data_IF_781297598507
#
_entry.id   IF_781297598507
#
_cell.length_a   1.000
_cell.length_b   1.000
_cell.length_c   1.000
_cell.angle_alpha   90.00
_cell.angle_beta   90.00
_cell.angle_gamma   90.00
#
_symmetry.space_group_name_H-M   'P 1'
#
loop_
_entity.id
_entity.type
_entity.pdbx_description
1 polymer ?
2 polymer ?
3 non-polymer ?
4 non-polymer ?
5 water ?
#
# COMPACT_ATOMS: atom_id res chain seq x y z
N UNK A 3 -1.81 -1.07 21.94
CA UNK A 3 -0.71 -1.31 21.00
C UNK A 3 0.56 -1.62 21.78
N UNK A 4 1.43 -2.46 21.20
CA UNK A 4 2.76 -2.77 21.73
C UNK A 4 3.75 -1.86 21.02
N UNK A 5 4.78 -1.39 21.69
CA UNK A 5 5.68 -0.44 21.01
C UNK A 5 6.94 -1.09 20.41
N UNK A 6 7.11 -0.84 19.12
CA UNK A 6 8.24 -1.33 18.34
C UNK A 6 8.95 -0.14 17.76
N UNK A 7 10.27 -0.25 17.55
CA UNK A 7 10.98 0.82 16.84
C UNK A 7 10.45 0.91 15.42
N UNK A 8 10.30 2.13 14.89
CA UNK A 8 9.70 2.28 13.57
C UNK A 8 10.61 1.69 12.48
N UNK A 9 11.91 1.74 12.71
CA UNK A 9 12.88 1.36 11.69
C UNK A 9 14.11 0.71 12.31
N UNK A 10 14.57 -0.38 11.69
CA UNK A 10 15.84 -1.03 12.05
C UNK A 10 16.65 -1.30 10.79
N UNK A 11 17.96 -1.05 10.85
CA UNK A 11 18.81 -1.21 9.69
C UNK A 11 20.02 -2.09 9.96
N UNK A 12 20.47 -2.81 8.95
CA UNK A 12 21.70 -3.58 9.06
C UNK A 12 22.32 -3.83 7.70
N UNK A 13 23.57 -4.25 7.70
CA UNK A 13 24.27 -4.61 6.47
C UNK A 13 24.12 -6.12 6.26
N UNK A 14 24.25 -6.57 4.99
CA UNK A 14 24.10 -8.00 4.70
C UNK A 14 25.04 -8.87 5.53
N UNK A 15 24.58 -10.03 5.98
CA UNK A 15 25.40 -10.92 6.78
C UNK A 15 25.39 -10.61 8.26
N UNK A 16 24.92 -9.42 8.61
CA UNK A 16 24.95 -8.92 9.99
C UNK A 16 23.70 -9.35 10.78
N UNK A 17 23.78 -9.33 12.11
CA UNK A 17 22.61 -9.63 12.93
C UNK A 17 21.96 -8.33 13.41
N UNK A 18 20.63 -8.28 13.33
CA UNK A 18 19.86 -7.16 13.86
C UNK A 18 18.78 -7.69 14.80
N UNK A 19 18.36 -6.86 15.77
CA UNK A 19 17.31 -7.24 16.69
C UNK A 19 16.20 -6.19 16.72
N UNK A 20 14.96 -6.66 16.71
CA UNK A 20 13.80 -5.79 16.73
C UNK A 20 13.09 -5.95 18.07
N UNK A 21 12.89 -4.84 18.79
CA UNK A 21 12.28 -4.91 20.10
C UNK A 21 10.76 -4.74 20.04
N UNK A 22 10.08 -5.21 21.08
CA UNK A 22 8.63 -5.18 21.15
C UNK A 22 8.28 -5.05 22.63
N UNK A 23 7.91 -3.84 23.04
CA UNK A 23 7.77 -3.53 24.46
C UNK A 23 6.31 -3.41 24.88
N UNK A 24 5.95 -4.19 25.90
CA UNK A 24 4.59 -4.19 26.40
C UNK A 24 4.53 -3.72 27.84
N UNK A 25 3.63 -4.33 28.61
CA UNK A 25 3.43 -4.03 30.02
C UNK A 25 3.34 -5.35 30.78
N UNK A 26 3.13 -5.27 32.09
CA UNK A 26 2.94 -6.48 32.90
C UNK A 26 1.69 -7.27 32.54
N UNK A 27 0.76 -6.61 31.84
CA UNK A 27 -0.54 -7.23 31.55
C UNK A 27 -0.50 -8.09 30.29
N UNK A 28 0.52 -7.91 29.47
CA UNK A 28 0.58 -8.60 28.18
C UNK A 28 1.90 -9.35 27.95
N UNK A 29 2.88 -8.67 27.37
CA UNK A 29 4.17 -9.31 27.04
C UNK A 29 4.83 -9.99 28.24
N UNK A 30 4.92 -9.27 29.36
CA UNK A 30 5.54 -9.80 30.55
C UNK A 30 4.73 -10.88 31.25
N UNK A 31 3.43 -10.92 31.00
CA UNK A 31 2.54 -11.88 31.68
C UNK A 31 2.84 -13.35 31.30
N UNK A 32 2.66 -13.67 30.02
CA UNK A 32 2.82 -15.04 29.54
C UNK A 32 3.87 -15.18 28.45
N UNK A 33 4.15 -16.43 28.09
CA UNK A 33 5.03 -16.75 26.97
C UNK A 33 4.24 -16.87 25.66
N UNK A 34 3.41 -15.87 25.40
CA UNK A 34 2.52 -15.88 24.24
C UNK A 34 2.81 -14.68 23.36
N UNK A 35 4.03 -14.60 22.86
CA UNK A 35 4.42 -13.58 21.88
C UNK A 35 4.67 -14.26 20.54
N UNK A 36 4.06 -13.72 19.48
CA UNK A 36 4.36 -14.18 18.13
C UNK A 36 4.91 -13.04 17.27
N UNK A 37 5.60 -13.41 16.19
CA UNK A 37 6.13 -12.43 15.26
C UNK A 37 5.65 -12.75 13.84
N UNK A 38 5.38 -11.71 13.06
CA UNK A 38 4.94 -11.86 11.68
C UNK A 38 5.75 -10.97 10.75
N UNK A 39 6.09 -11.50 9.59
CA UNK A 39 6.85 -10.78 8.58
C UNK A 39 5.90 -10.37 7.46
N UNK A 40 5.88 -9.09 7.11
CA UNK A 40 4.96 -8.66 6.08
C UNK A 40 5.67 -7.99 4.92
N UNK A 41 5.65 -8.65 3.76
CA UNK A 41 6.04 -8.02 2.52
C UNK A 41 4.76 -7.47 1.92
N UNK A 42 4.66 -6.14 1.79
CA UNK A 42 3.46 -5.54 1.20
C UNK A 42 3.12 -6.14 -0.17
N UNK A 43 1.84 -6.39 -0.42
CA UNK A 43 1.42 -7.12 -1.60
C UNK A 43 1.16 -8.60 -1.31
N UNK A 44 1.54 -9.06 -0.12
CA UNK A 44 1.32 -10.44 0.31
C UNK A 44 0.74 -10.40 1.72
N UNK A 45 0.10 -11.48 2.15
CA UNK A 45 -0.38 -11.54 3.54
C UNK A 45 0.81 -11.76 4.47
N UNK A 46 0.73 -11.23 5.71
CA UNK A 46 1.79 -11.41 6.70
C UNK A 46 2.06 -12.89 6.92
N UNK A 47 3.30 -13.22 7.26
CA UNK A 47 3.72 -14.61 7.40
C UNK A 47 4.12 -14.92 8.84
N UNK A 48 3.60 -16.05 9.35
CA UNK A 48 3.90 -16.56 10.69
C UNK A 48 5.39 -16.92 10.78
N UNK A 49 6.12 -16.30 11.71
CA UNK A 49 7.57 -16.48 11.82
C UNK A 49 7.97 -17.18 13.10
N UNK A 50 7.35 -16.76 14.21
CA UNK A 50 7.74 -17.18 15.55
C UNK A 50 6.48 -17.20 16.39
N UNK A 51 6.36 -18.17 17.29
CA UNK A 51 5.26 -18.18 18.24
C UNK A 51 5.73 -18.65 19.59
N UNK A 52 4.94 -18.34 20.63
CA UNK A 52 5.30 -18.67 22.00
C UNK A 52 6.73 -18.24 22.32
N UNK A 53 7.02 -16.99 21.94
CA UNK A 53 8.28 -16.31 22.19
C UNK A 53 9.45 -16.77 21.31
N UNK A 54 9.66 -18.08 21.23
CA UNK A 54 10.91 -18.59 20.66
C UNK A 54 10.77 -19.82 19.75
N UNK A 55 9.54 -20.26 19.51
CA UNK A 55 9.32 -21.46 18.71
C UNK A 55 9.12 -21.17 17.24
N UNK A 56 9.57 -22.09 16.39
CA UNK A 56 9.42 -21.94 14.95
C UNK A 56 8.23 -22.72 14.40
N UNK A 57 7.41 -22.07 13.56
CA UNK A 57 6.40 -22.76 12.77
C UNK A 57 7.15 -23.53 11.68
N UNK A 58 6.49 -24.50 11.05
CA UNK A 58 7.12 -25.30 10.00
C UNK A 58 7.53 -24.47 8.79
N UNK A 59 8.74 -24.72 8.28
CA UNK A 59 9.18 -24.08 7.05
C UNK A 59 9.88 -22.74 7.22
N UNK A 60 9.85 -22.18 8.42
CA UNK A 60 10.48 -20.89 8.69
C UNK A 60 11.97 -21.05 8.94
N UNK A 61 12.77 -20.21 8.30
CA UNK A 61 14.22 -20.22 8.47
C UNK A 61 14.59 -19.94 9.92
N UNK A 62 15.59 -20.65 10.43
CA UNK A 62 16.06 -20.45 11.79
C UNK A 62 17.04 -19.27 11.89
N UNK A 63 17.13 -18.46 10.84
CA UNK A 63 17.88 -17.20 10.91
C UNK A 63 17.10 -16.21 11.77
N UNK A 64 15.80 -16.43 11.87
CA UNK A 64 14.93 -15.63 12.74
C UNK A 64 14.81 -16.33 14.08
N UNK A 65 15.11 -15.63 15.17
CA UNK A 65 14.96 -16.21 16.49
C UNK A 65 14.31 -15.20 17.42
N UNK A 66 13.58 -15.70 18.42
CA UNK A 66 12.81 -14.83 19.28
C UNK A 66 13.17 -15.04 20.74
N UNK A 67 13.15 -13.96 21.50
CA UNK A 67 13.39 -14.02 22.93
C UNK A 67 12.53 -13.01 23.67
N UNK A 68 12.56 -13.08 25.00
CA UNK A 68 11.79 -12.16 25.83
C UNK A 68 12.52 -11.90 27.15
N UNK A 69 12.55 -10.64 27.57
CA UNK A 69 13.05 -10.28 28.87
C UNK A 69 12.15 -9.22 29.47
N UNK A 70 11.56 -9.52 30.62
CA UNK A 70 10.64 -8.59 31.26
C UNK A 70 9.42 -8.34 30.41
N UNK A 71 9.15 -7.07 30.12
CA UNK A 71 7.99 -6.71 29.32
C UNK A 71 8.35 -6.46 27.86
N UNK A 72 9.57 -6.87 27.47
CA UNK A 72 10.07 -6.63 26.12
C UNK A 72 10.46 -7.92 25.39
N UNK A 73 9.81 -8.15 24.25
CA UNK A 73 10.13 -9.25 23.35
C UNK A 73 11.05 -8.78 22.25
N UNK A 74 11.89 -9.69 21.75
CA UNK A 74 12.86 -9.35 20.72
C UNK A 74 12.87 -10.39 19.60
N UNK A 75 12.87 -9.91 18.36
CA UNK A 75 13.09 -10.75 17.20
C UNK A 75 14.49 -10.48 16.67
N UNK A 76 15.31 -11.52 16.56
CA UNK A 76 16.66 -11.38 16.05
C UNK A 76 16.77 -12.01 14.67
N UNK A 77 17.32 -11.28 13.71
CA UNK A 77 17.52 -11.82 12.37
C UNK A 77 19.01 -11.94 12.09
N UNK A 78 19.49 -13.17 11.90
CA UNK A 78 20.88 -13.39 11.52
C UNK A 78 21.04 -13.67 10.02
N UNK A 79 22.28 -13.65 9.54
CA UNK A 79 22.58 -13.76 8.12
C UNK A 79 21.73 -12.82 7.28
N UNK A 80 21.64 -11.56 7.71
CA UNK A 80 20.70 -10.61 7.11
C UNK A 80 20.83 -10.52 5.59
N UNK A 81 19.71 -10.66 4.90
CA UNK A 81 19.68 -10.61 3.44
C UNK A 81 18.80 -9.46 3.01
N UNK A 82 19.02 -8.97 1.80
CA UNK A 82 18.17 -7.93 1.23
C UNK A 82 16.71 -8.40 1.18
N UNK A 83 16.50 -9.69 0.93
CA UNK A 83 15.13 -10.21 0.90
C UNK A 83 14.43 -10.20 2.26
N UNK A 84 15.18 -9.95 3.34
CA UNK A 84 14.58 -9.76 4.65
C UNK A 84 13.93 -8.38 4.84
N UNK A 85 14.15 -7.46 3.91
CA UNK A 85 13.44 -6.18 3.97
C UNK A 85 11.93 -6.38 3.94
N UNK A 86 11.28 -5.97 5.03
CA UNK A 86 9.86 -6.21 5.25
C UNK A 86 9.44 -5.41 6.48
N UNK A 87 8.15 -5.43 6.77
CA UNK A 87 7.63 -4.90 8.03
C UNK A 87 7.42 -6.06 8.98
N UNK A 88 7.88 -5.92 10.22
CA UNK A 88 7.76 -7.01 11.19
C UNK A 88 6.88 -6.57 12.36
N UNK A 89 5.93 -7.43 12.73
CA UNK A 89 4.97 -7.12 13.77
C UNK A 89 5.01 -8.16 14.87
N UNK A 90 4.96 -7.71 16.12
CA UNK A 90 4.81 -8.64 17.23
C UNK A 90 3.37 -8.60 17.71
N UNK A 91 2.88 -9.74 18.18
CA UNK A 91 1.56 -9.81 18.81
C UNK A 91 1.73 -10.53 20.13
N UNK A 92 0.91 -10.20 21.12
CA UNK A 92 0.98 -10.89 22.40
C UNK A 92 -0.41 -11.13 22.98
N UNK A 93 -0.53 -12.13 23.84
CA UNK A 93 -1.70 -12.22 24.71
C UNK A 93 -1.73 -10.88 25.43
N UNK A 94 -2.91 -10.24 25.50
CA UNK A 94 -3.00 -8.92 26.12
C UNK A 94 -3.80 -8.83 27.40
N UNK A 95 -4.03 -9.96 28.07
CA UNK A 95 -4.86 -9.97 29.25
C UNK A 95 -6.33 -9.99 28.87
N UNK A 96 -7.19 -10.42 29.79
CA UNK A 96 -8.63 -10.45 29.54
C UNK A 96 -8.99 -11.12 28.22
N UNK A 97 -8.41 -12.29 27.98
CA UNK A 97 -8.67 -13.06 26.75
C UNK A 97 -8.56 -12.23 25.47
N UNK A 98 -7.58 -11.33 25.43
CA UNK A 98 -7.40 -10.49 24.26
C UNK A 98 -6.00 -10.67 23.69
N UNK A 99 -5.81 -10.19 22.46
CA UNK A 99 -4.49 -10.16 21.84
C UNK A 99 -4.19 -8.69 21.56
N UNK A 100 -2.93 -8.30 21.73
CA UNK A 100 -2.51 -6.95 21.38
C UNK A 100 -1.32 -7.05 20.44
N UNK A 101 -1.24 -6.11 19.49
CA UNK A 101 -0.20 -6.17 18.48
C UNK A 101 0.59 -4.86 18.42
N UNK A 102 1.72 -4.89 17.72
CA UNK A 102 2.62 -3.76 17.72
C UNK A 102 2.46 -2.88 16.50
N UNK A 103 3.12 -1.71 16.52
CA UNK A 103 3.01 -0.77 15.43
C UNK A 103 3.80 -1.17 14.21
N UNK A 104 4.68 -2.15 14.38
CA UNK A 104 5.45 -2.66 13.26
C UNK A 104 6.82 -2.02 13.16
N UNK A 105 7.76 -2.74 12.56
CA UNK A 105 9.11 -2.24 12.37
C UNK A 105 9.54 -2.50 10.93
N UNK A 106 10.00 -1.45 10.25
CA UNK A 106 10.46 -1.61 8.89
C UNK A 106 11.95 -1.96 8.91
N UNK A 107 12.31 -3.09 8.33
CA UNK A 107 13.71 -3.46 8.21
C UNK A 107 14.31 -2.96 6.89
N UNK A 108 15.42 -2.25 7.01
CA UNK A 108 16.17 -1.74 5.86
C UNK A 108 17.51 -2.46 5.81
N UNK A 109 17.86 -2.98 4.64
CA UNK A 109 19.17 -3.59 4.48
C UNK A 109 20.09 -2.57 3.78
N UNK A 110 21.21 -2.24 4.45
CA UNK A 110 22.10 -1.18 3.99
C UNK A 110 22.97 -1.63 2.82
N UNK A 111 23.54 -0.68 2.09
CA UNK A 111 24.50 -1.01 1.05
C UNK A 111 23.91 -1.13 -0.34
N UNK A 112 22.62 -0.86 -0.46
CA UNK A 112 21.97 -0.98 -1.76
C UNK A 112 22.31 0.26 -2.60
N UNK A 113 22.41 0.05 -3.93
CA UNK A 113 22.71 1.07 -4.94
C UNK A 113 21.85 2.34 -4.82
N UNK A 114 22.52 3.49 -4.68
CA UNK A 114 21.81 4.75 -4.57
C UNK A 114 21.64 5.33 -5.97
N UNK A 115 20.74 6.29 -6.10
CA UNK A 115 20.56 6.97 -7.36
C UNK A 115 19.84 8.30 -7.23
N UNK A 116 20.21 9.26 -8.08
CA UNK A 116 19.55 10.54 -8.14
C UNK A 116 18.19 10.37 -8.81
N UNK A 117 17.23 11.25 -8.51
CA UNK A 117 15.96 11.07 -9.19
C UNK A 117 16.05 11.50 -10.66
N UNK A 118 15.41 10.74 -11.54
CA UNK A 118 15.14 11.22 -12.89
C UNK A 118 13.79 11.90 -12.88
N UNK A 119 13.70 13.09 -13.46
CA UNK A 119 12.47 13.86 -13.37
C UNK A 119 11.94 14.19 -14.76
N UNK A 120 10.68 13.88 -15.00
CA UNK A 120 10.04 14.22 -16.25
C UNK A 120 8.82 15.10 -15.98
N UNK A 121 8.75 16.26 -16.60
CA UNK A 121 7.66 17.20 -16.33
C UNK A 121 6.84 17.42 -17.60
N UNK A 122 5.53 17.14 -17.55
CA UNK A 122 4.65 17.37 -18.70
C UNK A 122 3.76 18.60 -18.45
N UNK A 123 3.64 19.47 -19.48
CA UNK A 123 2.68 20.58 -19.41
C UNK A 123 1.25 20.08 -19.54
N UNK A 124 0.25 20.93 -19.28
CA UNK A 124 -1.12 20.47 -19.53
C UNK A 124 -1.31 20.13 -21.01
N UNK A 125 -2.10 19.11 -21.31
CA UNK A 125 -2.39 18.78 -22.71
C UNK A 125 -3.33 19.80 -23.31
N UNK A 126 -3.28 19.92 -24.63
CA UNK A 126 -4.19 20.80 -25.35
C UNK A 126 -5.63 20.42 -25.04
N UNK A 127 -5.88 19.12 -24.96
CA UNK A 127 -7.23 18.63 -24.75
C UNK A 127 -7.75 19.02 -23.37
N UNK A 128 -6.90 18.92 -22.35
CA UNK A 128 -7.34 19.28 -21.01
C UNK A 128 -7.66 20.77 -20.90
N UNK A 129 -6.82 21.59 -21.52
CA UNK A 129 -7.05 23.04 -21.54
C UNK A 129 -8.38 23.33 -22.19
N UNK A 130 -8.64 22.65 -23.30
CA UNK A 130 -9.88 22.84 -24.06
C UNK A 130 -11.07 22.36 -23.26
N UNK A 131 -10.83 21.57 -22.21
CA UNK A 131 -11.87 21.19 -21.27
C UNK A 131 -11.85 22.10 -20.05
N UNK A 132 -11.20 23.26 -20.18
CA UNK A 132 -11.16 24.27 -19.12
C UNK A 132 -10.53 23.76 -17.83
N UNK A 133 -9.49 22.94 -17.98
CA UNK A 133 -8.74 22.44 -16.82
C UNK A 133 -7.26 22.42 -17.18
N UNK A 134 -6.40 22.28 -16.19
CA UNK A 134 -4.96 22.23 -16.46
C UNK A 134 -4.23 21.50 -15.35
N UNK A 135 -3.46 20.49 -15.73
CA UNK A 135 -2.68 19.74 -14.77
C UNK A 135 -1.25 19.59 -15.25
N UNK A 136 -0.31 20.02 -14.41
CA UNK A 136 1.11 19.74 -14.66
C UNK A 136 1.45 18.44 -13.97
N UNK A 137 2.22 17.59 -14.66
CA UNK A 137 2.51 16.25 -14.19
C UNK A 137 4.00 16.07 -14.02
N UNK A 138 4.44 15.80 -12.80
CA UNK A 138 5.86 15.66 -12.54
C UNK A 138 6.14 14.23 -12.08
N UNK A 139 6.87 13.48 -12.89
CA UNK A 139 7.12 12.07 -12.62
C UNK A 139 8.57 11.87 -12.21
N UNK A 140 8.77 11.14 -11.13
CA UNK A 140 10.08 11.09 -10.50
C UNK A 140 10.41 9.63 -10.28
N UNK A 141 11.56 9.17 -10.78
CA UNK A 141 11.87 7.75 -10.70
C UNK A 141 13.34 7.46 -10.44
N UNK A 142 13.63 6.21 -10.09
CA UNK A 142 15.00 5.71 -9.98
C UNK A 142 15.83 6.31 -8.85
N UNK A 143 15.18 6.84 -7.81
CA UNK A 143 15.95 7.42 -6.71
C UNK A 143 16.06 6.44 -5.55
N UNK A 144 17.18 6.53 -4.86
CA UNK A 144 17.40 5.75 -3.66
C UNK A 144 18.49 6.46 -2.88
N UNK A 145 18.28 6.65 -1.57
CA UNK A 145 17.15 6.12 -0.79
C UNK A 145 15.80 6.79 -1.09
N UNK A 146 14.73 6.20 -0.56
CA UNK A 146 13.38 6.60 -0.96
C UNK A 146 12.82 7.77 -0.18
N UNK A 147 13.50 8.90 -0.26
CA UNK A 147 13.08 10.10 0.43
C UNK A 147 13.36 11.31 -0.46
N UNK A 148 12.31 12.05 -0.75
CA UNK A 148 12.41 13.14 -1.70
C UNK A 148 11.47 14.26 -1.25
N UNK A 149 11.84 15.52 -1.51
CA UNK A 149 10.87 16.59 -1.34
C UNK A 149 10.64 17.27 -2.67
N UNK A 150 9.37 17.53 -2.99
CA UNK A 150 8.99 18.11 -4.26
C UNK A 150 8.41 19.49 -4.05
N UNK A 151 9.00 20.49 -4.70
CA UNK A 151 8.48 21.85 -4.60
C UNK A 151 8.11 22.30 -6.00
N UNK A 152 7.04 23.08 -6.12
CA UNK A 152 6.67 23.68 -7.39
C UNK A 152 6.91 25.19 -7.36
N UNK A 153 7.18 25.77 -8.52
CA UNK A 153 7.31 27.21 -8.62
C UNK A 153 6.43 27.72 -9.75
N UNK A 154 5.88 28.92 -9.58
CA UNK A 154 5.28 29.66 -10.70
C UNK A 154 6.22 30.82 -10.91
N UNK A 155 6.70 30.95 -12.15
CA UNK A 155 7.82 31.84 -12.44
C UNK A 155 8.94 31.48 -11.46
N UNK A 156 9.44 32.44 -10.71
CA UNK A 156 10.51 32.10 -9.79
C UNK A 156 10.08 32.09 -8.31
N UNK A 157 8.80 31.83 -8.06
CA UNK A 157 8.31 31.89 -6.69
C UNK A 157 7.54 30.62 -6.31
N UNK A 158 7.67 30.19 -5.03
CA UNK A 158 7.05 28.96 -4.55
C UNK A 158 5.53 28.96 -4.75
N UNK A 159 5.00 27.78 -5.05
CA UNK A 159 3.56 27.57 -5.22
C UNK A 159 3.12 26.36 -4.42
N UNK A 160 2.16 26.55 -3.53
CA UNK A 160 1.73 25.46 -2.65
C UNK A 160 0.30 25.06 -2.94
N UNK A 161 -0.52 26.02 -3.37
CA UNK A 161 -1.91 25.75 -3.70
C UNK A 161 -2.00 24.84 -4.92
N UNK A 162 -2.92 23.88 -4.87
CA UNK A 162 -3.15 22.96 -5.97
C UNK A 162 -2.13 21.85 -6.18
N UNK A 163 -1.21 21.68 -5.23
CA UNK A 163 -0.18 20.64 -5.35
C UNK A 163 -0.61 19.34 -4.65
N UNK A 164 -0.46 18.23 -5.35
CA UNK A 164 -0.70 16.90 -4.77
C UNK A 164 0.49 16.01 -5.04
N UNK A 165 1.13 15.49 -3.99
CA UNK A 165 2.35 14.71 -4.15
C UNK A 165 2.21 13.35 -3.47
N UNK A 166 2.65 12.29 -4.13
CA UNK A 166 2.57 10.95 -3.55
C UNK A 166 3.74 10.71 -2.60
N UNK A 167 3.60 9.72 -1.72
CA UNK A 167 4.75 9.22 -0.97
C UNK A 167 5.53 8.32 -1.91
N UNK A 168 6.86 8.18 -1.71
CA UNK A 168 7.59 7.29 -2.61
C UNK A 168 7.14 5.83 -2.45
N UNK A 169 7.16 5.08 -3.54
CA UNK A 169 6.88 3.64 -3.52
C UNK A 169 7.99 2.89 -4.26
N UNK A 170 8.35 1.70 -3.79
CA UNK A 170 9.45 0.92 -4.37
C UNK A 170 9.14 0.45 -5.78
N UNK A 171 10.14 0.54 -6.65
CA UNK A 171 10.03 0.01 -8.00
C UNK A 171 10.50 -1.43 -7.98
N UNK A 172 10.37 -2.10 -9.12
CA UNK A 172 10.83 -3.47 -9.29
C UNK A 172 12.31 -3.63 -9.06
N UNK A 173 13.08 -2.59 -9.39
CA UNK A 173 14.53 -2.66 -9.21
C UNK A 173 15.01 -2.14 -7.85
N UNK A 174 14.07 -1.96 -6.93
CA UNK A 174 14.36 -1.53 -5.55
C UNK A 174 14.84 -0.08 -5.40
N UNK A 175 14.67 0.73 -6.44
CA UNK A 175 14.74 2.18 -6.28
C UNK A 175 13.31 2.68 -6.15
N UNK A 176 13.13 3.99 -5.97
CA UNK A 176 11.81 4.50 -5.67
C UNK A 176 11.30 5.39 -6.79
N UNK A 177 9.98 5.54 -6.81
CA UNK A 177 9.31 6.43 -7.75
C UNK A 177 8.29 7.24 -6.98
N UNK A 178 8.02 8.47 -7.43
CA UNK A 178 6.94 9.27 -6.89
C UNK A 178 6.40 10.16 -8.00
N UNK A 179 5.29 10.83 -7.74
CA UNK A 179 4.78 11.78 -8.72
C UNK A 179 4.12 12.96 -8.02
N UNK A 180 4.05 14.10 -8.70
CA UNK A 180 3.43 15.26 -8.11
C UNK A 180 2.65 15.95 -9.20
N UNK A 181 1.52 16.52 -8.82
CA UNK A 181 0.60 17.15 -9.75
C UNK A 181 0.29 18.56 -9.29
N UNK A 182 0.29 19.49 -10.21
CA UNK A 182 -0.09 20.86 -9.92
C UNK A 182 -1.35 21.15 -10.73
N UNK A 183 -2.42 21.55 -10.06
CA UNK A 183 -3.66 21.86 -10.75
C UNK A 183 -3.76 23.37 -10.84
N UNK A 184 -4.09 23.85 -12.03
CA UNK A 184 -4.24 25.28 -12.30
C UNK A 184 -5.50 25.45 -13.13
N UNK A 185 -5.98 26.68 -13.22
CA UNK A 185 -6.93 27.03 -14.26
C UNK A 185 -6.14 27.27 -15.52
N UNK A 186 -6.78 27.13 -16.69
CA UNK A 186 -6.08 27.43 -17.95
C UNK A 186 -5.56 28.87 -17.97
N UNK A 187 -6.28 29.79 -17.36
CA UNK A 187 -5.83 31.18 -17.33
C UNK A 187 -4.55 31.34 -16.51
N UNK A 188 -4.47 30.63 -15.39
CA UNK A 188 -3.25 30.63 -14.58
C UNK A 188 -2.08 30.06 -15.35
N UNK A 189 -2.32 28.95 -16.05
CA UNK A 189 -1.28 28.33 -16.86
C UNK A 189 -0.76 29.33 -17.89
N UNK A 190 -1.68 29.96 -18.61
CA UNK A 190 -1.30 30.85 -19.70
C UNK A 190 -0.78 32.20 -19.26
N UNK A 191 -1.06 32.61 -18.03
CA UNK A 191 -0.71 33.98 -17.61
C UNK A 191 0.66 34.06 -16.96
N UNK A 192 1.33 32.93 -16.81
CA UNK A 192 2.67 32.91 -16.22
C UNK A 192 3.80 32.62 -17.20
N UNK A 193 4.98 33.07 -16.82
CA UNK A 193 6.21 32.85 -17.57
C UNK A 193 6.55 31.36 -17.63
N UNK A 194 6.52 30.72 -16.48
CA UNK A 194 6.92 29.32 -16.40
C UNK A 194 6.41 28.67 -15.14
N UNK A 195 6.44 27.34 -15.13
CA UNK A 195 6.24 26.58 -13.92
C UNK A 195 7.35 25.55 -13.80
N UNK A 196 7.77 25.26 -12.57
CA UNK A 196 8.87 24.33 -12.37
C UNK A 196 8.51 23.33 -11.30
N UNK A 197 9.02 22.11 -11.47
CA UNK A 197 8.91 21.07 -10.46
C UNK A 197 10.34 20.83 -10.01
N UNK A 198 10.59 21.01 -8.72
CA UNK A 198 11.95 20.84 -8.24
C UNK A 198 11.99 19.77 -7.18
N UNK A 199 12.92 18.83 -7.38
CA UNK A 199 12.92 17.60 -6.62
C UNK A 199 14.24 17.51 -5.88
N UNK A 200 14.16 17.55 -4.55
CA UNK A 200 15.36 17.49 -3.73
C UNK A 200 15.53 16.11 -3.14
N UNK A 201 16.72 15.55 -3.34
CA UNK A 201 17.07 14.23 -2.84
C UNK A 201 18.23 14.50 -1.90
N UNK A 202 18.77 13.49 -1.26
CA UNK A 202 19.84 13.75 -0.28
C UNK A 202 21.07 14.48 -0.82
N UNK A 203 21.43 14.23 -2.09
CA UNK A 203 22.66 14.75 -2.64
C UNK A 203 22.51 15.80 -3.73
N UNK A 204 21.27 16.06 -4.16
CA UNK A 204 21.10 17.00 -5.26
C UNK A 204 19.67 17.50 -5.34
N UNK A 205 19.49 18.60 -6.05
CA UNK A 205 18.16 19.05 -6.44
C UNK A 205 18.13 19.07 -7.95
N UNK A 206 17.06 18.51 -8.51
CA UNK A 206 16.86 18.44 -9.95
C UNK A 206 15.58 19.23 -10.26
N UNK A 207 15.67 20.17 -11.18
CA UNK A 207 14.50 21.00 -11.49
C UNK A 207 14.18 20.98 -12.97
N UNK A 208 12.90 20.84 -13.29
CA UNK A 208 12.44 20.86 -14.67
C UNK A 208 11.42 21.96 -14.78
N UNK A 209 11.42 22.63 -15.91
CA UNK A 209 10.54 23.78 -16.10
C UNK A 209 9.79 23.60 -17.41
N UNK A 210 8.55 24.08 -17.46
CA UNK A 210 7.75 24.13 -18.68
C UNK A 210 7.12 25.51 -18.76
N UNK A 211 6.75 25.95 -19.96
CA UNK A 211 6.23 27.29 -20.14
C UNK A 211 5.14 27.25 -21.19
N UNK A 212 4.07 28.04 -20.98
CA UNK A 212 2.94 28.02 -21.92
C UNK A 212 3.29 28.48 -23.34
N UNK A 213 4.35 29.26 -23.48
CA UNK A 213 4.78 29.65 -24.82
C UNK A 213 5.50 28.49 -25.52
N UNK A 214 5.43 27.30 -24.91
CA UNK A 214 6.22 26.12 -25.27
C UNK A 214 7.66 26.49 -25.59
N UNK B 1 -3.40 -28.50 2.10
CA UNK B 1 -3.58 -27.17 1.51
C UNK B 1 -4.71 -26.40 2.20
N UNK B 2 -4.35 -25.55 3.17
CA UNK B 2 -5.34 -24.70 3.82
C UNK B 2 -5.46 -23.39 3.07
N UNK B 3 -6.70 -22.92 2.88
CA UNK B 3 -6.95 -21.64 2.22
C UNK B 3 -8.07 -20.94 2.96
N UNK B 4 -7.89 -19.65 3.30
CA UNK B 4 -8.96 -18.90 3.91
C UNK B 4 -9.53 -17.94 2.88
N UNK B 5 -10.79 -18.14 2.52
CA UNK B 5 -11.39 -17.37 1.43
C UNK B 5 -12.24 -16.22 1.94
N UNK B 6 -11.75 -14.99 1.74
CA UNK B 6 -12.47 -13.79 2.19
C UNK B 6 -13.28 -13.14 1.07
N UNK B 7 -14.33 -12.41 1.43
CA UNK B 7 -15.12 -11.65 0.48
C UNK B 7 -14.29 -10.48 -0.09
N UNK B 8 -14.78 -9.88 -1.17
CA UNK B 8 -13.99 -8.94 -1.95
C UNK B 8 -13.91 -7.53 -1.39
N UNK B 9 -13.10 -6.70 -2.03
CA UNK B 9 -12.86 -5.31 -1.62
C UNK B 9 -14.17 -4.56 -1.48
N UNK B 10 -14.25 -3.68 -0.48
CA UNK B 10 -15.45 -2.87 -0.32
C UNK B 10 -15.13 -1.40 -0.22
N UNK B 11 -16.04 -0.57 -0.71
CA UNK B 11 -15.89 0.87 -0.60
C UNK B 11 -17.11 1.39 0.14
N UNK B 12 -16.88 2.12 1.22
CA UNK B 12 -17.97 2.54 2.10
C UNK B 12 -17.94 4.03 2.42
N UNK B 13 -19.12 4.60 2.66
CA UNK B 13 -19.22 5.98 3.13
C UNK B 13 -18.99 5.99 4.62
N UNK B 14 -18.41 7.08 5.14
CA UNK B 14 -18.28 7.28 6.59
C UNK B 14 -19.63 7.11 7.25
N UNK B 15 -19.65 6.38 8.36
CA UNK B 15 -20.90 6.12 9.07
C UNK B 15 -21.54 4.79 8.70
N UNK B 16 -21.13 4.23 7.56
CA UNK B 16 -21.71 2.97 7.11
C UNK B 16 -21.15 1.75 7.86
N UNK B 17 -21.71 0.59 7.58
CA UNK B 17 -21.17 -0.65 8.14
C UNK B 17 -20.58 -1.51 7.02
N UNK B 18 -19.69 -2.42 7.37
CA UNK B 18 -19.19 -3.40 6.40
C UNK B 18 -19.22 -4.79 7.02
N UNK B 19 -19.53 -5.81 6.23
CA UNK B 19 -19.48 -7.18 6.71
C UNK B 19 -18.58 -7.97 5.77
N UNK B 20 -17.58 -8.62 6.35
CA UNK B 20 -16.60 -9.38 5.58
C UNK B 20 -16.81 -10.83 5.92
N UNK B 21 -16.77 -11.73 4.94
CA UNK B 21 -16.88 -13.16 5.22
C UNK B 21 -15.54 -13.87 5.08
N UNK B 22 -15.43 -15.03 5.70
CA UNK B 22 -14.20 -15.80 5.62
C UNK B 22 -14.62 -17.26 5.61
N UNK B 23 -14.32 -17.98 4.53
CA UNK B 23 -14.62 -19.42 4.51
C UNK B 23 -13.32 -20.21 4.46
N UNK B 24 -12.92 -20.80 5.61
CA UNK B 24 -11.67 -21.57 5.63
C UNK B 24 -11.87 -22.97 5.08
N UNK B 25 -10.89 -23.47 4.33
CA UNK B 25 -10.91 -24.84 3.83
C UNK B 25 -9.59 -25.55 4.12
N UNK B 26 -9.60 -26.88 3.99
CA UNK B 26 -8.37 -27.65 4.16
C UNK B 26 -8.24 -28.21 5.56
N UNK B 27 -9.19 -27.88 6.42
CA UNK B 27 -9.24 -28.43 7.77
C UNK B 27 -10.67 -28.30 8.28
N UNK B 28 -10.96 -28.86 9.45
CA UNK B 28 -12.32 -28.81 9.99
C UNK B 28 -12.59 -27.46 10.66
N UNK B 29 -13.52 -26.69 10.10
CA UNK B 29 -13.78 -25.31 10.51
C UNK B 29 -13.96 -25.13 12.01
N UNK B 30 -14.67 -26.05 12.65
CA UNK B 30 -14.96 -25.89 14.07
C UNK B 30 -13.84 -26.37 15.00
N UNK B 31 -12.68 -26.73 14.44
CA UNK B 31 -11.59 -27.25 15.25
C UNK B 31 -10.63 -26.18 15.77
N UNK B 32 -10.65 -25.00 15.14
CA UNK B 32 -9.69 -23.93 15.45
C UNK B 32 -10.34 -22.57 15.61
N UNK B 33 -9.79 -21.75 16.51
CA UNK B 33 -10.26 -20.38 16.65
C UNK B 33 -10.06 -19.61 15.36
N UNK B 34 -10.93 -18.63 15.14
CA UNK B 34 -10.78 -17.68 14.05
C UNK B 34 -10.48 -16.34 14.70
N UNK B 35 -9.46 -15.61 14.21
CA UNK B 35 -9.24 -14.23 14.63
C UNK B 35 -9.39 -13.30 13.45
N UNK B 36 -9.73 -12.07 13.74
CA UNK B 36 -9.74 -11.03 12.72
C UNK B 36 -8.74 -9.98 13.13
N UNK B 37 -7.93 -9.57 12.17
CA UNK B 37 -6.94 -8.53 12.41
C UNK B 37 -6.99 -7.59 11.22
N UNK B 38 -6.38 -6.42 11.36
CA UNK B 38 -6.19 -5.56 10.19
C UNK B 38 -4.85 -4.84 10.17
N UNK B 39 -4.42 -4.50 8.96
CA UNK B 39 -3.27 -3.63 8.77
C UNK B 39 -3.79 -2.28 8.28
N UNK B 40 -3.66 -1.25 9.11
CA UNK B 40 -4.10 0.09 8.76
C UNK B 40 -2.92 1.04 8.74
N UNK B 41 -2.88 1.96 7.76
CA UNK B 41 -1.79 2.93 7.61
C UNK B 41 -1.48 3.69 8.90
N UNK B 42 -0.24 3.61 9.36
CA UNK B 42 0.19 4.38 10.52
C UNK B 42 -0.45 3.93 11.83
N UNK B 43 -0.98 2.72 11.83
CA UNK B 43 -1.49 2.14 13.07
C UNK B 43 -0.94 0.73 13.25
N UNK B 44 -0.39 0.17 12.19
CA UNK B 44 0.22 -1.14 12.27
C UNK B 44 -0.79 -2.29 12.28
N UNK B 45 -0.48 -3.34 13.02
CA UNK B 45 -1.35 -4.51 13.05
C UNK B 45 -2.29 -4.35 14.25
N UNK B 46 -3.59 -4.43 14.00
CA UNK B 46 -4.58 -4.22 15.06
C UNK B 46 -5.45 -5.45 15.16
N UNK B 47 -5.74 -5.87 16.39
CA UNK B 47 -6.52 -7.08 16.62
C UNK B 47 -7.99 -6.74 16.87
N UNK B 48 -8.88 -7.31 16.07
CA UNK B 48 -10.30 -7.00 16.18
C UNK B 48 -10.99 -7.93 17.19
N UNK B 49 -10.64 -9.22 17.15
CA UNK B 49 -11.23 -10.17 18.08
C UNK B 49 -11.03 -11.62 17.71
N UNK B 50 -11.53 -12.51 18.56
CA UNK B 50 -11.54 -13.94 18.26
C UNK B 50 -12.95 -14.47 18.31
N UNK B 51 -13.20 -15.56 17.58
CA UNK B 51 -14.46 -16.27 17.63
C UNK B 51 -14.20 -17.76 17.71
N UNK B 52 -14.96 -18.42 18.57
CA UNK B 52 -14.94 -19.86 18.66
C UNK B 52 -16.03 -20.38 17.74
N UNK B 53 -15.65 -21.02 16.62
CA UNK B 53 -16.66 -21.43 15.64
C UNK B 53 -17.56 -22.55 16.15
N UNK B 54 -17.09 -23.28 17.16
CA UNK B 54 -17.91 -24.32 17.78
C UNK B 54 -19.14 -23.73 18.44
N UNK B 55 -18.91 -22.72 19.27
CA UNK B 55 -19.96 -22.19 20.14
C UNK B 55 -20.49 -20.83 19.72
N UNK B 56 -19.74 -20.10 18.90
CA UNK B 56 -20.13 -18.76 18.53
C UNK B 56 -19.69 -17.73 19.56
N UNK B 57 -19.05 -18.20 20.62
CA UNK B 57 -18.48 -17.32 21.63
C UNK B 57 -17.39 -16.46 20.98
N UNK B 58 -17.37 -15.17 21.32
CA UNK B 58 -16.41 -14.22 20.75
C UNK B 58 -15.84 -13.27 21.81
N UNK B 59 -14.76 -12.59 21.46
CA UNK B 59 -14.26 -11.49 22.29
C UNK B 59 -13.68 -10.47 21.35
N UNK B 60 -13.86 -9.20 21.66
CA UNK B 60 -13.42 -8.13 20.78
C UNK B 60 -12.33 -7.30 21.45
N UNK B 61 -11.41 -6.75 20.65
CA UNK B 61 -10.48 -5.78 21.18
C UNK B 61 -11.23 -4.64 21.87
N UNK B 62 -10.65 -4.06 22.92
CA UNK B 62 -11.41 -3.06 23.67
C UNK B 62 -11.68 -1.81 22.83
N UNK B 63 -10.84 -1.55 21.84
CA UNK B 63 -11.09 -0.40 20.95
C UNK B 63 -12.10 -0.72 19.83
N UNK B 64 -12.61 -1.96 19.81
CA UNK B 64 -13.64 -2.37 18.84
C UNK B 64 -14.96 -2.79 19.50
N UNK B 65 -14.96 -2.97 20.81
CA UNK B 65 -16.19 -3.33 21.52
C UNK B 65 -17.34 -2.35 21.24
N UNK B 66 -18.51 -2.90 20.95
CA UNK B 66 -19.68 -2.07 20.70
C UNK B 66 -19.85 -1.72 19.24
N UNK B 67 -18.85 -2.01 18.41
CA UNK B 67 -19.02 -1.71 16.98
C UNK B 67 -18.51 -2.81 16.07
N UNK B 68 -18.09 -3.94 16.63
CA UNK B 68 -17.78 -5.09 15.79
C UNK B 68 -18.59 -6.27 16.28
N UNK B 69 -19.07 -7.07 15.34
CA UNK B 69 -19.81 -8.29 15.63
C UNK B 69 -19.25 -9.46 14.82
N UNK B 70 -18.88 -10.55 15.49
CA UNK B 70 -18.38 -11.73 14.80
C UNK B 70 -19.38 -12.87 14.96
N UNK B 71 -19.71 -13.52 13.85
CA UNK B 71 -20.66 -14.62 13.86
C UNK B 71 -20.17 -15.69 12.91
N UNK B 72 -20.86 -16.82 12.87
CA UNK B 72 -20.52 -17.82 11.86
C UNK B 72 -21.71 -18.68 11.50
N UNK B 73 -21.66 -19.22 10.29
CA UNK B 73 -22.66 -20.16 9.81
C UNK B 73 -21.93 -21.48 9.61
N UNK B 74 -22.00 -22.39 10.57
CA UNK B 74 -21.24 -23.64 10.44
C UNK B 74 -21.70 -24.49 9.24
N UNK B 75 -22.93 -24.29 8.81
CA UNK B 75 -23.50 -25.12 7.74
C UNK B 75 -22.80 -24.85 6.42
N UNK B 76 -22.19 -23.67 6.30
CA UNK B 76 -21.41 -23.33 5.11
C UNK B 76 -19.97 -23.00 5.49
N UNK B 77 -19.57 -23.35 6.71
CA UNK B 77 -18.20 -23.13 7.16
C UNK B 77 -17.70 -21.72 6.90
N UNK B 78 -18.54 -20.73 7.25
CA UNK B 78 -18.20 -19.34 6.96
C UNK B 78 -18.29 -18.46 8.21
N UNK B 79 -17.26 -17.62 8.39
CA UNK B 79 -17.20 -16.69 9.52
C UNK B 79 -17.50 -15.29 9.00
N UNK B 80 -18.09 -14.44 9.82
CA UNK B 80 -18.37 -13.07 9.40
C UNK B 80 -17.87 -12.11 10.46
N UNK B 81 -17.39 -10.95 10.01
CA UNK B 81 -17.06 -9.88 10.93
C UNK B 81 -17.77 -8.63 10.39
N UNK B 82 -18.57 -7.97 11.22
CA UNK B 82 -19.21 -6.74 10.79
C UNK B 82 -18.66 -5.60 11.61
N UNK B 83 -18.24 -4.53 10.97
CA UNK B 83 -17.69 -3.38 11.66
C UNK B 83 -18.58 -2.18 11.35
N UNK B 84 -19.09 -1.50 12.37
CA UNK B 84 -20.05 -0.42 12.15
C UNK B 84 -19.44 0.97 12.34
N UNK B 85 -20.20 1.99 11.93
CA UNK B 85 -19.78 3.40 12.03
C UNK B 85 -18.39 3.66 11.51
N UNK B 86 -18.16 3.28 10.25
CA UNK B 86 -16.85 3.39 9.64
C UNK B 86 -16.39 4.84 9.52
N UNK B 87 -15.10 5.06 9.71
CA UNK B 87 -14.49 6.37 9.45
C UNK B 87 -13.21 6.09 8.70
N UNK B 88 -12.47 7.14 8.36
CA UNK B 88 -11.21 6.98 7.63
C UNK B 88 -10.20 6.10 8.38
N UNK B 89 -10.32 6.05 9.71
CA UNK B 89 -9.48 5.19 10.55
C UNK B 89 -9.67 3.73 10.18
N UNK B 90 -10.78 3.40 9.55
CA UNK B 90 -11.09 2.00 9.26
C UNK B 90 -10.67 1.55 7.88
N UNK B 91 -10.16 2.48 7.08
CA UNK B 91 -9.53 2.13 5.81
C UNK B 91 -8.29 1.27 6.11
N UNK B 92 -8.33 0.02 5.69
CA UNK B 92 -7.33 -0.98 6.08
C UNK B 92 -7.50 -2.25 5.26
N UNK B 93 -6.54 -3.16 5.37
CA UNK B 93 -6.74 -4.51 4.85
C UNK B 93 -7.08 -5.43 6.01
N UNK B 94 -8.20 -6.12 5.92
CA UNK B 94 -8.71 -6.95 7.01
C UNK B 94 -8.36 -8.39 6.70
N UNK B 95 -7.84 -9.11 7.69
CA UNK B 95 -7.52 -10.52 7.51
C UNK B 95 -8.29 -11.36 8.51
N UNK B 96 -8.89 -12.44 8.02
CA UNK B 96 -9.34 -13.56 8.82
C UNK B 96 -8.12 -14.44 8.98
N UNK B 97 -7.86 -14.92 10.19
CA UNK B 97 -6.75 -15.86 10.39
C UNK B 97 -7.18 -17.05 11.25
N UNK B 98 -6.47 -18.16 11.12
CA UNK B 98 -6.71 -19.30 11.99
C UNK B 98 -5.93 -19.06 13.27
N UNK B 99 -6.48 -19.48 14.41
CA UNK B 99 -5.76 -19.41 15.65
C UNK B 99 -5.50 -20.81 16.21
N UNK B 100 -5.42 -20.92 17.53
CA UNK B 100 -5.03 -22.17 18.16
C UNK B 100 -6.12 -23.25 18.02
N UNK B 101 -5.73 -24.50 18.21
CA UNK B 101 -6.67 -25.62 18.23
C UNK B 101 -7.59 -25.47 19.44
N UNK B 102 -8.86 -25.82 19.29
CA UNK B 102 -9.83 -25.69 20.38
C UNK B 102 -9.91 -26.98 21.20
N UNK B 103 -9.57 -26.85 22.49
CA UNK B 103 -9.57 -27.98 23.42
C UNK B 103 -10.65 -27.78 24.48
N UNK B 104 -11.16 -28.87 25.03
CA UNK B 104 -12.08 -28.79 26.16
C UNK B 104 -11.32 -28.61 27.47
N UNK B 105 -10.01 -28.85 27.42
CA UNK B 105 -9.18 -28.91 28.63
C UNK B 105 -8.47 -27.62 29.00
N UNK B 106 -8.35 -26.70 28.06
CA UNK B 106 -7.67 -25.44 28.33
C UNK B 106 -8.10 -24.35 27.35
N UNK B 107 -8.01 -23.11 27.79
CA UNK B 107 -8.42 -21.98 26.96
C UNK B 107 -7.27 -21.51 26.08
N UNK B 108 -7.40 -21.66 24.77
CA UNK B 108 -6.36 -21.18 23.86
C UNK B 108 -6.90 -20.09 22.93
N UNK B 109 -8.06 -19.53 23.27
CA UNK B 109 -8.67 -18.46 22.46
C UNK B 109 -7.74 -17.28 22.24
N UNK B 110 -6.90 -17.00 23.23
CA UNK B 110 -6.10 -15.79 23.22
C UNK B 110 -4.66 -16.04 22.81
N UNK B 111 -4.36 -17.25 22.31
CA UNK B 111 -3.05 -17.52 21.73
C UNK B 111 -2.93 -16.78 20.40
N UNK B 112 -1.94 -15.87 20.27
CA UNK B 112 -1.77 -15.13 19.01
C UNK B 112 -0.98 -15.94 18.00
N UNK B 113 -1.46 -17.15 17.75
CA UNK B 113 -0.78 -18.12 16.91
C UNK B 113 -1.48 -18.24 15.57
N UNK B 114 -1.18 -17.31 14.67
CA UNK B 114 -1.93 -17.19 13.43
C UNK B 114 -1.19 -17.88 12.29
N UNK B 115 -1.43 -19.18 12.16
CA UNK B 115 -0.74 -20.03 11.18
C UNK B 115 -1.13 -19.70 9.74
N UNK B 116 -2.43 -19.54 9.51
CA UNK B 116 -2.91 -19.36 8.14
C UNK B 116 -3.70 -18.07 8.03
N UNK B 117 -3.52 -17.38 6.91
CA UNK B 117 -4.09 -16.06 6.69
C UNK B 117 -4.96 -16.06 5.43
N UNK B 118 -6.10 -15.37 5.48
CA UNK B 118 -6.92 -15.14 4.31
C UNK B 118 -6.19 -14.23 3.34
N UNK B 119 -6.77 -13.99 2.16
CA UNK B 119 -6.04 -13.22 1.16
C UNK B 119 -6.11 -11.72 1.47
N UNK B 120 -6.96 -11.35 2.45
CA UNK B 120 -7.09 -9.97 2.85
C UNK B 120 -8.28 -9.37 2.13
N UNK B 121 -8.95 -8.46 2.80
CA UNK B 121 -10.05 -7.70 2.23
C UNK B 121 -9.79 -6.22 2.42
N UNK B 122 -9.67 -5.50 1.32
CA UNK B 122 -9.47 -4.06 1.45
C UNK B 122 -10.81 -3.36 1.68
N UNK B 123 -10.92 -2.56 2.74
CA UNK B 123 -12.06 -1.66 2.82
C UNK B 123 -11.59 -0.21 2.77
N UNK B 124 -12.22 0.55 1.89
CA UNK B 124 -11.86 1.95 1.71
C UNK B 124 -13.03 2.80 2.17
N UNK B 125 -12.78 3.67 3.15
CA UNK B 125 -13.87 4.49 3.68
C UNK B 125 -13.71 5.90 3.13
N UNK B 126 -14.72 6.38 2.43
CA UNK B 126 -14.55 7.68 1.78
C UNK B 126 -15.91 8.25 1.44
N UNK B 127 -16.03 9.57 1.49
CA UNK B 127 -17.25 10.21 1.05
C UNK B 127 -17.29 10.40 -0.46
N UNK B 128 -16.22 10.02 -1.16
CA UNK B 128 -16.20 10.15 -2.62
C UNK B 128 -17.22 9.24 -3.28
N UNK B 129 -17.64 9.63 -4.48
CA UNK B 129 -18.62 8.85 -5.24
C UNK B 129 -17.91 8.25 -6.47
N UNK B 130 -18.31 7.03 -6.83
CA UNK B 130 -17.73 6.32 -7.98
C UNK B 130 -17.76 7.18 -9.23
N UNK B 131 -16.64 7.21 -9.96
CA UNK B 131 -16.52 8.07 -11.13
C UNK B 131 -15.41 7.56 -12.02
N UNK B 132 -15.68 7.47 -13.31
CA UNK B 132 -14.68 7.06 -14.27
C UNK B 132 -13.71 8.18 -14.54
N UNK B 133 -12.52 7.84 -15.04
CA UNK B 133 -11.47 8.85 -15.25
C UNK B 133 -11.63 9.67 -16.52
N UNK B 134 -11.06 10.86 -16.51
CA UNK B 134 -10.81 11.58 -17.73
C UNK B 134 -9.41 11.15 -18.13
N UNK B 135 -9.21 10.82 -19.40
CA UNK B 135 -7.89 10.40 -19.84
C UNK B 135 -7.33 11.41 -20.81
N UNK B 136 -6.18 11.98 -20.45
CA UNK B 136 -5.52 12.98 -21.29
C UNK B 136 -4.17 12.48 -21.78
N UNK B 137 -3.78 12.87 -23.01
CA UNK B 137 -2.51 12.39 -23.53
C UNK B 137 -1.36 13.19 -22.91
N UNK B 138 -0.26 12.50 -22.61
CA UNK B 138 0.97 13.19 -22.26
C UNK B 138 1.86 13.10 -23.48
N UNK B 139 1.80 14.11 -24.34
CA UNK B 139 2.50 14.10 -25.61
C UNK B 139 4.02 14.09 -25.44
N UNK B 140 4.71 13.40 -26.35
CA UNK B 140 6.18 13.41 -26.31
C UNK B 140 6.69 14.81 -26.64
N UNK B 141 7.88 15.14 -26.14
CA UNK B 141 8.45 16.46 -26.37
C UNK B 141 8.62 16.76 -27.87
N UNK B 142 8.47 18.03 -28.24
CA UNK B 142 8.81 18.51 -29.58
C UNK B 142 10.28 18.27 -29.88
N UNK B 143 11.07 18.23 -28.81
CA UNK B 143 12.54 18.21 -28.90
C UNK B 143 13.08 16.79 -28.91
N UNK B 144 12.44 15.91 -28.15
CA UNK B 144 12.84 14.54 -28.11
C UNK B 144 12.48 13.90 -29.43
N UNK B 145 11.65 14.57 -30.20
CA UNK B 145 11.24 14.06 -31.46
C UNK B 145 12.41 14.31 -32.38
N UNK B 146 13.32 13.38 -32.49
CA UNK B 146 14.45 13.58 -33.36
C UNK B 146 15.23 12.32 -33.18
N UNK B 147 14.99 11.27 -33.94
CA UNK B 147 15.73 10.03 -33.75
C UNK B 147 15.59 9.66 -32.26
N UNK B 148 16.63 9.09 -31.65
CA UNK B 148 16.65 8.76 -30.23
C UNK B 148 15.41 8.22 -29.57
N UNK B 149 15.16 8.61 -28.34
CA UNK B 149 13.96 8.18 -27.61
C UNK B 149 13.12 9.34 -27.08
N UNK B 150 11.84 9.07 -26.88
CA UNK B 150 10.90 10.06 -26.34
C UNK B 150 10.05 9.39 -25.28
N UNK B 151 9.69 10.15 -24.26
CA UNK B 151 8.71 9.67 -23.28
C UNK B 151 7.33 10.22 -23.64
N UNK B 152 6.32 9.34 -23.62
CA UNK B 152 4.95 9.77 -23.78
C UNK B 152 4.07 8.97 -22.83
N UNK B 153 2.86 9.45 -22.56
CA UNK B 153 2.03 8.75 -21.61
C UNK B 153 0.58 9.15 -21.65
N UNK B 154 -0.15 8.69 -20.63
CA UNK B 154 -1.54 9.05 -20.43
C UNK B 154 -1.73 9.49 -19.00
N UNK B 155 -2.44 10.62 -18.83
CA UNK B 155 -2.84 11.15 -17.53
C UNK B 155 -4.25 10.62 -17.26
N UNK B 156 -4.40 9.80 -16.24
CA UNK B 156 -5.69 9.21 -15.89
C UNK B 156 -6.22 10.00 -14.68
N UNK B 157 -7.20 10.86 -14.94
CA UNK B 157 -7.50 11.92 -13.97
C UNK B 157 -8.86 11.79 -13.32
N UNK B 158 -8.88 12.01 -12.00
CA UNK B 158 -10.12 12.19 -11.23
C UNK B 158 -11.06 10.99 -11.31
N UNK B 159 -10.58 9.85 -10.84
CA UNK B 159 -11.41 8.65 -10.79
C UNK B 159 -11.59 8.17 -9.35
N UNK B 160 -12.60 7.33 -9.13
CA UNK B 160 -12.82 6.74 -7.81
C UNK B 160 -13.77 5.56 -7.97
N UNK B 161 -13.50 4.46 -7.25
CA UNK B 161 -12.34 4.22 -6.37
C UNK B 161 -11.20 3.60 -7.16
N UNK B 162 -10.13 3.22 -6.48
CA UNK B 162 -9.12 2.38 -7.09
C UNK B 162 -9.75 1.02 -7.35
N UNK B 163 -9.20 0.24 -8.29
CA UNK B 163 -8.00 0.54 -9.07
C UNK B 163 -8.29 0.87 -10.52
N UNK B 164 -7.33 1.51 -11.19
CA UNK B 164 -7.32 1.47 -12.64
C UNK B 164 -6.10 0.69 -13.09
N UNK B 165 -6.20 0.05 -14.24
CA UNK B 165 -5.03 -0.59 -14.82
C UNK B 165 -4.78 0.07 -16.15
N UNK B 166 -3.52 0.12 -16.56
CA UNK B 166 -3.19 0.68 -17.86
C UNK B 166 -2.30 -0.31 -18.58
N UNK B 167 -2.63 -0.60 -19.82
CA UNK B 167 -1.73 -1.32 -20.72
C UNK B 167 -1.48 -0.43 -21.93
N UNK B 168 -0.53 -0.81 -22.78
CA UNK B 168 -0.21 -0.03 -23.96
C UNK B 168 -0.29 -0.93 -25.18
N UNK B 169 -1.00 -0.47 -26.20
CA UNK B 169 -1.19 -1.24 -27.42
C UNK B 169 -1.68 -2.65 -27.14
N UNK B 170 -2.63 -2.75 -26.21
CA UNK B 170 -3.26 -4.02 -25.84
C UNK B 170 -2.27 -5.01 -25.25
N UNK B 171 -1.22 -4.50 -24.63
CA UNK B 171 -0.25 -5.36 -23.98
C UNK B 171 0.83 -5.81 -24.94
N UNK B 172 0.75 -5.39 -26.19
CA UNK B 172 1.79 -5.68 -27.16
C UNK B 172 3.03 -4.83 -26.89
N UNK B 173 2.85 -3.77 -26.13
CA UNK B 173 3.96 -2.89 -25.76
C UNK B 173 4.17 -2.95 -24.25
N UNK B 174 5.28 -3.54 -23.80
CA UNK B 174 5.54 -3.67 -22.37
C UNK B 174 6.91 -3.12 -21.97
N UNK B 175 7.87 -3.26 -22.86
CA UNK B 175 9.21 -2.75 -22.59
C UNK B 175 9.14 -1.22 -22.40
N UNK B 176 9.61 -0.74 -21.26
CA UNK B 176 9.74 0.68 -21.04
C UNK B 176 8.47 1.33 -20.55
N UNK B 177 7.48 0.52 -20.19
CA UNK B 177 6.25 1.04 -19.62
C UNK B 177 6.40 1.25 -18.13
N UNK B 178 6.17 2.47 -17.66
CA UNK B 178 6.09 2.67 -16.20
C UNK B 178 4.77 3.35 -15.84
N UNK B 179 3.97 2.65 -15.07
CA UNK B 179 2.72 3.16 -14.57
C UNK B 179 2.94 3.53 -13.12
N UNK B 180 2.69 4.79 -12.78
CA UNK B 180 2.96 5.29 -11.43
C UNK B 180 1.78 5.05 -10.51
N UNK B 181 2.06 4.79 -9.22
CA UNK B 181 0.99 4.66 -8.23
C UNK B 181 0.17 5.93 -8.18
N UNK B 182 -1.14 5.80 -7.93
CA UNK B 182 -2.01 6.95 -7.99
C UNK B 182 -1.78 7.87 -6.81
N UNK B 183 -2.10 9.14 -7.00
CA UNK B 183 -2.17 10.11 -5.92
C UNK B 183 -3.62 10.25 -5.49
N UNK B 184 -3.84 10.30 -4.18
CA UNK B 184 -5.17 10.58 -3.66
C UNK B 184 -5.23 12.08 -3.39
N UNK B 185 -6.10 12.74 -4.12
CA UNK B 185 -6.17 14.19 -4.08
C UNK B 185 -7.10 14.68 -2.99
N UNK B 186 -7.01 15.97 -2.71
CA UNK B 186 -7.82 16.61 -1.69
C UNK B 186 -9.31 16.48 -1.96
N UNK B 187 -9.67 16.26 -3.23
CA UNK B 187 -11.06 16.06 -3.60
C UNK B 187 -11.57 14.66 -3.24
N UNK B 188 -10.67 13.75 -2.86
CA UNK B 188 -11.07 12.39 -2.59
C UNK B 188 -11.00 11.52 -3.83
N UNK B 189 -10.63 12.14 -4.95
CA UNK B 189 -10.50 11.42 -6.22
C UNK B 189 -9.03 11.11 -6.48
N UNK B 190 -8.77 10.06 -7.26
CA UNK B 190 -7.41 9.67 -7.59
C UNK B 190 -7.01 10.13 -8.97
N UNK B 191 -5.71 10.35 -9.16
CA UNK B 191 -5.15 10.48 -10.49
C UNK B 191 -3.89 9.65 -10.58
N UNK B 192 -3.61 9.14 -11.76
CA UNK B 192 -2.33 8.48 -12.00
C UNK B 192 -1.84 8.75 -13.40
N UNK B 193 -0.58 8.43 -13.63
CA UNK B 193 0.03 8.57 -14.94
C UNK B 193 0.74 7.30 -15.32
N UNK B 194 0.71 7.00 -16.62
CA UNK B 194 1.47 5.87 -17.15
C UNK B 194 2.29 6.39 -18.30
N UNK B 195 3.59 6.09 -18.29
CA UNK B 195 4.47 6.58 -19.35
C UNK B 195 5.25 5.45 -19.98
N UNK B 196 5.50 5.56 -21.28
CA UNK B 196 6.31 4.58 -21.99
C UNK B 196 7.41 5.32 -22.76
N UNK B 197 8.61 4.73 -22.80
CA UNK B 197 9.69 5.31 -23.55
C UNK B 197 9.81 4.51 -24.84
N UNK B 198 9.78 5.22 -25.96
CA UNK B 198 9.77 4.60 -27.27
C UNK B 198 10.89 5.27 -28.08
N UNK B 199 11.42 4.56 -29.09
CA UNK B 199 12.43 5.27 -29.89
C UNK B 199 11.77 6.47 -30.57
N UNK B 200 12.39 7.64 -30.46
CA UNK B 200 11.80 8.85 -31.00
C UNK B 200 11.70 8.80 -32.52
N UNK B 201 12.49 7.93 -33.15
CA UNK B 201 12.39 7.70 -34.60
C UNK B 201 11.03 7.12 -34.97
N UNK B 202 10.32 6.60 -33.97
CA UNK B 202 9.06 5.92 -34.18
C UNK B 202 7.81 6.81 -34.13
N UNK B 203 7.92 7.96 -33.46
CA UNK B 203 6.78 8.86 -33.26
C UNK B 203 6.12 9.27 -34.58
N UNK B 204 4.80 9.22 -34.64
CA UNK B 204 4.07 9.64 -35.83
C UNK B 204 3.63 8.55 -36.78
N UNK B 205 4.52 7.60 -37.08
CA UNK B 205 4.14 6.43 -37.88
C UNK B 205 3.48 5.36 -37.00
N UNK B 206 4.25 4.84 -36.05
CA UNK B 206 3.76 3.87 -35.08
C UNK B 206 2.72 4.47 -34.13
N UNK B 207 1.59 3.79 -33.99
CA UNK B 207 0.50 4.27 -33.14
C UNK B 207 0.67 3.82 -31.70
N UNK B 208 0.59 4.76 -30.76
CA UNK B 208 0.61 4.45 -29.34
C UNK B 208 -0.75 4.73 -28.71
N UNK B 209 -1.32 3.71 -28.10
CA UNK B 209 -2.62 3.80 -27.47
C UNK B 209 -2.51 3.30 -26.04
N UNK B 210 -2.98 4.10 -25.09
CA UNK B 210 -3.00 3.59 -23.73
C UNK B 210 -4.38 3.05 -23.44
N UNK B 211 -4.42 1.86 -22.87
CA UNK B 211 -5.67 1.19 -22.61
C UNK B 211 -5.94 1.31 -21.11
N UNK B 212 -6.92 2.14 -20.76
CA UNK B 212 -7.22 2.40 -19.36
C UNK B 212 -8.47 1.64 -18.98
N UNK B 213 -8.36 0.83 -17.92
CA UNK B 213 -9.47 0.03 -17.43
C UNK B 213 -9.84 0.49 -16.02
N UNK B 214 -11.07 0.98 -15.86
CA UNK B 214 -11.59 1.31 -14.54
C UNK B 214 -12.83 0.49 -14.27
N UNK B 215 -12.60 -0.73 -13.80
CA UNK B 215 -13.70 -1.67 -13.59
C UNK B 215 -14.76 -1.19 -12.58
N UNK B 216 -14.35 -0.46 -11.51
CA UNK B 216 -15.40 -0.04 -10.57
C UNK B 216 -16.49 0.82 -11.20
N UNK B 217 -16.17 1.56 -12.25
CA UNK B 217 -17.19 2.34 -12.94
C UNK B 217 -17.61 1.69 -14.26
N UNK B 218 -17.10 0.48 -14.50
CA UNK B 218 -17.35 -0.23 -15.76
C UNK B 218 -16.98 0.56 -16.99
N UNK B 219 -15.84 1.25 -16.95
CA UNK B 219 -15.40 1.96 -18.14
C UNK B 219 -14.00 1.59 -18.57
N UNK B 220 -13.82 1.61 -19.89
CA UNK B 220 -12.53 1.41 -20.51
C UNK B 220 -12.37 2.54 -21.49
N UNK B 221 -11.17 3.12 -21.54
CA UNK B 221 -10.88 4.05 -22.63
C UNK B 221 -9.56 3.69 -23.27
N UNK B 222 -9.56 3.72 -24.60
CA UNK B 222 -8.36 3.48 -25.38
C UNK B 222 -8.01 4.84 -25.99
N UNK B 223 -6.90 5.41 -25.52
CA UNK B 223 -6.56 6.79 -25.83
C UNK B 223 -5.31 6.85 -26.70
N UNK B 224 -5.43 7.46 -27.88
CA UNK B 224 -4.27 7.63 -28.74
C UNK B 224 -3.41 8.79 -28.27
N UNK B 225 -2.10 8.55 -28.19
CA UNK B 225 -1.18 9.58 -27.76
C UNK B 225 -0.31 9.94 -28.95
N UNK B 226 -0.49 11.16 -29.45
CA UNK B 226 0.14 11.60 -30.68
C UNK B 226 1.09 12.76 -30.40
N UNK B 227 2.07 12.98 -31.30
CA UNK B 227 2.95 14.16 -31.23
C UNK B 227 2.17 15.48 -31.22
N UNK B 228 2.81 16.56 -30.74
CA UNK B 228 2.29 17.93 -30.77
C UNK B 228 1.40 18.26 -29.58
#
# INVERSE_FOLDING_TARGET
>A
LPVLTQPASVSGSPGQSITISCTGTIYDVGKFDLVSWYQHHPGKAPKYLIYEVKKWPSGVSHRFSGSKSGNTASLTISGLQVEDEADYYCCSFGGSAAVVCGGGTKVTVLGQPKGAPSVTLFPPSSEELQANKATLVCLISDFYPGAVTVAWKADSSPVKAGVETTTPSKQSNNKYAASSYLSLTPEQWKSHRSYSCQVTHEGSTVEKTVAPTECS
>B
QVQLVQSGAEVKNPGASVKVSCAPSGYTFTDFYIHWVRLAPGQGLEWLGWMNPKTGRTNQGQNFQGRVTMTRDTSIGTAYMELRSLTSDDTAVYYCVTGAWISDYYDSSYYPNFDHWGQGTLVTVSGASTKGPSVFPLAPSSKSTSGGTAALGCLVKDYFPEPVTVSWNSGALTSGVHTFPAVLQSSGLYSLSSVVTVPSSSLGTQTYICNVNHKPSNTKVDKRVEPKSCDKHHHHHH
#
